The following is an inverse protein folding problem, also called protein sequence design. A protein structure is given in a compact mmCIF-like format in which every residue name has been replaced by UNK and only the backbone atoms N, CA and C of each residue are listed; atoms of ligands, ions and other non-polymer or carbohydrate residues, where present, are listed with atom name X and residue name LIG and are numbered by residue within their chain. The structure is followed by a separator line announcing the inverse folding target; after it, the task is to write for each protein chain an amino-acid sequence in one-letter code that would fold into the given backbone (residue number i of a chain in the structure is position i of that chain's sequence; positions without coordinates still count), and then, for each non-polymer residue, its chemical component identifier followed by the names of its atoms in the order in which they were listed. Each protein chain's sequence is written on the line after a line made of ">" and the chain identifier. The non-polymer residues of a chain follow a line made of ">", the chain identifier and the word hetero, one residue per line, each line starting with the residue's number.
data_IF_186596951235
#
_entry.id   IF_186596951235
#
_cell.length_a   1.000
_cell.length_b   1.000
_cell.length_c   1.000
_cell.angle_alpha   90.00
_cell.angle_beta   90.00
_cell.angle_gamma   90.00
#
_symmetry.space_group_name_H-M   'P 1'
#
loop_
_entity.id
_entity.type
_entity.pdbx_description
1 polymer ?
#
# COMPACT_ATOMS: atom_id res chain seq x y z
N UNK A 1 -7.11 -6.73 7.73
CA UNK A 1 -6.45 -6.19 6.73
C UNK A 1 -6.41 -4.71 6.87
N UNK A 2 -7.02 -4.00 7.44
CA UNK A 2 -6.98 -2.49 6.80
C UNK A 2 -6.17 -2.22 8.44
N UNK A 3 -6.63 -2.77 9.01
CA UNK A 3 -5.89 -2.40 10.72
C UNK A 3 -4.03 -3.26 10.70
N UNK A 4 -4.33 -4.02 10.03
CA UNK A 4 -2.73 -4.47 9.55
C UNK A 4 -2.13 -3.66 9.38
N UNK A 5 -2.26 -2.87 7.70
CA UNK A 5 -1.72 -1.98 6.70
C UNK A 5 -1.01 -0.94 7.79
N UNK A 6 -1.79 -0.02 8.92
CA UNK A 6 -1.64 0.23 9.65
C UNK A 6 -0.22 0.36 10.57
N UNK A 7 -0.60 -0.74 11.24
CA UNK A 7 0.63 -1.63 12.14
C UNK A 7 2.14 -2.14 11.51
N UNK A 8 1.85 -2.10 10.24
CA UNK A 8 3.11 -2.12 9.32
C UNK A 8 3.84 -0.78 8.91
N UNK A 9 2.71 0.10 8.48
CA UNK A 9 3.10 1.12 8.03
C UNK A 9 3.55 2.58 9.17
N UNK A 10 3.07 2.49 9.92
CA UNK A 10 3.16 3.13 11.31
C UNK A 10 4.30 2.49 13.09
N UNK A 11 4.04 1.19 12.76
CA UNK A 11 4.70 1.12 13.59
C UNK A 11 5.98 -0.24 13.72
N UNK A 12 5.84 -1.06 12.15
CA UNK A 12 6.62 -2.07 11.79
C UNK A 12 7.71 -1.00 10.80
N UNK A 13 7.65 -0.45 10.08
CA UNK A 13 8.20 0.46 8.68
C UNK A 13 9.31 0.68 9.90
N UNK A 14 10.39 0.48 9.10
CA UNK A 14 11.71 1.02 9.40
C UNK A 14 12.18 2.42 9.19
N UNK A 15 12.51 3.12 9.41
CA UNK A 15 12.84 4.96 9.25
C UNK A 15 14.01 5.33 7.77
N UNK A 16 15.03 4.53 7.82
CA UNK A 16 15.72 4.50 6.55
C UNK A 16 15.14 4.00 5.17
N UNK A 17 14.17 3.01 5.79
CA UNK A 17 13.28 2.73 4.20
C UNK A 17 12.16 3.44 3.58
N UNK A 18 11.88 4.07 4.93
CA UNK A 18 10.44 5.15 4.76
C UNK A 18 11.17 6.45 3.96
N UNK A 19 12.44 6.84 4.46
CA UNK A 19 12.68 8.07 4.05
C UNK A 19 13.77 7.90 2.63
N UNK A 20 13.58 6.59 2.39
CA UNK A 20 14.43 6.31 0.58
C UNK A 20 13.69 5.72 -0.45
N UNK A 21 12.36 5.33 0.43
CA UNK A 21 11.68 4.17 -0.62
C UNK A 21 11.10 5.09 -1.93
N UNK A 22 10.82 6.34 -1.79
CA UNK A 22 10.71 7.33 -2.55
C UNK A 22 11.27 7.96 -3.90
N UNK A 23 13.13 7.41 -3.16
CA UNK A 23 14.06 8.59 -3.91
C UNK A 23 14.10 7.45 -5.60
N UNK A 24 14.81 8.54 -6.72
CA UNK A 24 14.74 7.81 -7.91
C UNK A 24 16.08 6.65 -8.04
N UNK A 25 16.33 6.17 -8.53
CA UNK A 25 16.84 4.45 -9.04
C UNK A 25 16.86 3.57 -8.08
N UNK A 26 17.66 2.92 -8.21
CA UNK A 26 18.04 1.29 -7.44
C UNK A 26 17.87 0.98 -6.08
N UNK A 27 18.57 2.45 -5.23
CA UNK A 27 18.45 2.43 -3.92
C UNK A 27 17.02 2.65 -3.45
N UNK A 28 16.43 3.63 -3.85
CA UNK A 28 14.71 3.65 -3.62
C UNK A 28 13.97 2.80 -4.40
N UNK A 29 14.53 1.85 -4.91
CA UNK A 29 13.91 0.63 -5.36
C UNK A 29 13.67 -0.58 -4.52
N UNK A 30 15.17 -0.89 -3.80
CA UNK A 30 15.53 -1.24 -3.01
C UNK A 30 14.71 -1.06 -1.79
N UNK A 31 14.93 0.02 -0.68
CA UNK A 31 14.47 0.60 0.00
C UNK A 31 12.78 0.08 0.09
N UNK A 32 12.32 0.77 -1.16
CA UNK A 32 10.51 -0.16 -1.03
C UNK A 32 10.34 -1.17 -1.27
N UNK A 33 11.40 -1.83 -1.92
CA UNK A 33 10.87 -3.49 -1.42
C UNK A 33 11.02 -3.61 -0.27
N UNK A 34 12.26 -3.74 0.56
CA UNK A 34 12.31 -4.05 1.67
C UNK A 34 11.14 -3.71 2.49
N UNK A 35 10.87 -2.48 2.80
CA UNK A 35 9.22 -2.18 3.19
C UNK A 35 7.86 -3.02 2.43
N UNK A 36 7.74 -2.96 1.38
CA UNK A 36 6.97 -3.49 0.89
C UNK A 36 6.76 -5.78 0.96
N UNK A 37 8.22 -5.81 1.49
CA UNK A 37 8.12 -6.83 2.10
C UNK A 37 7.56 -7.24 3.24
N UNK A 38 8.35 -6.33 4.76
CA UNK A 38 7.57 -6.21 6.03
C UNK A 38 6.27 -5.74 5.95
N UNK A 39 5.70 -5.44 5.05
CA UNK A 39 4.78 -5.10 5.26
C UNK A 39 3.58 -6.16 4.64
N UNK A 40 3.85 -6.87 3.61
CA UNK A 40 2.87 -7.58 2.71
C UNK A 40 3.07 -9.18 4.27
N UNK A 41 4.57 -9.71 4.47
CA UNK A 41 4.34 -9.84 5.84
C UNK A 41 3.69 -9.99 6.95
N UNK A 42 3.73 -8.56 7.45
CA UNK A 42 2.37 -8.54 8.48
C UNK A 42 1.01 -8.37 8.15
N UNK A 43 0.83 -8.44 6.81
CA UNK A 43 -0.50 -8.80 6.15
C UNK A 43 -0.74 -10.21 6.24
N UNK A 44 0.59 -11.08 5.64
CA UNK A 44 0.04 -12.59 5.58
C UNK A 44 -0.34 -13.25 6.78
N UNK A 45 0.68 -13.03 7.70
CA UNK A 45 0.76 -13.05 9.51
C UNK A 45 -0.94 -12.95 9.83
N UNK A 46 -1.38 -11.35 10.07
CA UNK A 46 -2.97 -11.15 10.11
C UNK A 46 -3.46 -11.94 9.39
N UNK A 47 -3.72 -12.23 8.21
CA UNK A 47 -4.81 -13.15 7.70
C UNK A 47 -4.58 -14.20 7.90
N UNK A 48 -3.58 -14.78 8.06
CA UNK A 48 -3.12 -16.60 8.56
C UNK A 48 -3.61 -16.40 9.81
N UNK A 49 -3.61 -15.52 10.70
CA UNK A 49 -4.19 -15.80 12.05
C UNK A 49 -6.11 -15.60 12.10
N UNK A 50 -6.34 -14.71 11.38
CA UNK A 50 -7.33 -14.27 11.22
C UNK A 50 -8.11 -15.64 10.60
N UNK A 51 -7.59 -16.48 9.95
CA UNK A 51 -8.41 -17.43 9.12
C UNK A 51 -8.41 -18.49 9.71
N UNK A 52 -7.36 -18.67 10.74
CA UNK A 52 -7.35 -19.56 11.90
C UNK A 52 -8.37 -19.71 13.34
N UNK A 53 -8.13 -18.46 13.74
CA UNK A 53 -8.84 -18.14 15.04
C UNK A 53 -10.63 -18.07 14.44
N UNK A 54 -11.10 -17.39 13.39
CA UNK A 54 -12.40 -17.21 12.78
C UNK A 54 -12.99 -18.11 11.70
N UNK A 55 -12.08 -19.70 11.84
CA UNK A 55 -12.76 -20.26 10.30
C UNK A 55 -13.06 -20.15 9.07
N UNK A 56 -12.59 -19.05 8.89
CA UNK A 56 -12.47 -18.32 7.91
C UNK A 56 -13.01 -19.59 6.49
N UNK A 57 -11.76 -20.89 6.23
CA UNK A 57 -11.64 -21.20 5.39
C UNK A 57 -11.12 -20.71 3.93
N UNK A 58 -10.51 -19.80 4.40
CA UNK A 58 -9.97 -19.00 3.07
C UNK A 58 -8.85 -20.03 2.25
N UNK A 59 -8.81 -19.71 1.04
CA UNK A 59 -8.18 -20.71 -0.13
C UNK A 59 -7.16 -20.23 -0.45
N UNK A 60 -6.10 -20.43 0.16
CA UNK A 60 -4.44 -20.19 0.08
C UNK A 60 -4.19 -19.44 -1.19
N UNK A 61 -4.41 -19.85 -2.63
CA UNK A 61 -4.33 -19.35 -4.14
C UNK A 61 -5.00 -18.01 -3.89
N UNK A 62 -6.24 -18.08 -3.37
CA UNK A 62 -6.44 -16.30 -3.18
C UNK A 62 -6.15 -15.48 -2.60
N UNK A 63 -5.50 -16.03 -0.81
CA UNK A 63 -4.88 -15.71 -0.15
C UNK A 63 -3.38 -14.41 -1.20
N UNK A 64 -2.89 -15.47 -1.58
CA UNK A 64 -1.78 -15.08 -2.26
C UNK A 64 -2.14 -14.58 -3.28
N UNK A 65 -2.90 -14.45 -4.12
CA UNK A 65 -3.43 -13.56 -5.17
C UNK A 65 -3.80 -11.83 -4.41
N UNK A 66 -4.26 -11.98 -3.35
CA UNK A 66 -4.98 -10.83 -2.81
C UNK A 66 -3.70 -9.91 -1.86
N UNK A 67 -2.30 -10.87 -1.39
CA UNK A 67 -1.41 -10.42 -1.14
C UNK A 67 -0.45 -9.87 -2.07
N UNK A 68 -0.61 -10.29 -3.09
CA UNK A 68 0.22 -9.84 -4.49
C UNK A 68 -0.29 -8.78 -4.65
N UNK A 69 -1.64 -8.70 -5.07
CA UNK A 69 -2.27 -7.17 -5.29
C UNK A 69 -2.10 -6.13 -4.43
N UNK A 70 -2.14 -6.25 -3.44
CA UNK A 70 -1.81 -5.39 -2.11
C UNK A 70 -0.28 -5.19 -2.17
N UNK A 71 0.39 -6.18 -2.74
CA UNK A 71 2.01 -5.77 -2.38
C UNK A 71 1.96 -4.45 -3.87
N UNK A 72 1.61 -5.40 -4.80
CA UNK A 72 1.87 -4.30 -5.91
C UNK A 72 1.65 -2.93 -5.49
N UNK A 73 0.60 -2.79 -5.44
CA UNK A 73 -0.26 -1.03 -5.38
C UNK A 73 0.20 -0.43 -4.09
N UNK A 74 0.50 -1.01 -3.04
CA UNK A 74 1.43 -0.05 -1.83
C UNK A 74 2.46 -0.05 -2.60
N UNK A 75 3.73 -1.27 -3.17
CA UNK A 75 4.76 -0.51 -3.94
C UNK A 75 4.68 0.56 -4.59
N UNK A 76 3.43 0.94 -5.70
CA UNK A 76 3.54 1.74 -6.58
C UNK A 76 3.25 2.87 -5.95
N UNK A 77 2.63 3.31 -4.57
CA UNK A 77 2.12 4.26 -4.05
C UNK A 77 3.60 4.82 -3.30
N UNK A 78 4.10 3.76 -2.72
CA UNK A 78 5.36 4.51 -2.01
C UNK A 78 6.11 4.93 -2.79
N UNK A 79 6.44 4.49 -4.12
CA UNK A 79 7.18 4.69 -4.93
C UNK A 79 7.05 6.55 -5.31
N UNK A 80 5.89 7.29 -4.46
CA UNK A 80 5.62 8.16 -4.51
C UNK A 80 5.92 9.08 -3.35
N UNK A 81 6.43 8.91 -2.09
CA UNK A 81 6.98 8.86 -1.14
C UNK A 81 7.87 10.19 -1.22
N UNK A 82 6.99 11.29 -0.79
CA UNK A 82 7.62 12.47 -0.77
C UNK A 82 7.73 13.71 -2.21
N UNK A 83 7.05 12.82 -3.39
CA UNK A 83 6.80 14.02 -4.63
C UNK A 83 5.41 14.15 -4.94
N UNK A 84 4.65 14.15 -3.52
CA UNK A 84 2.62 14.27 -3.76
C UNK A 84 2.71 16.21 -4.14
N UNK A 85 3.63 16.76 -4.38
CA UNK A 85 3.50 18.26 -4.18
C UNK A 85 4.35 18.78 -5.56
N UNK A 86 5.06 17.69 -5.98
CA UNK A 86 5.90 17.94 -7.47
C UNK A 86 4.79 18.83 -8.50
N UNK A 87 5.73 19.77 -9.01
CA UNK A 87 4.85 20.59 -10.13
C UNK A 87 4.61 19.86 -11.52
N UNK A 88 5.80 18.62 -11.77
CA UNK A 88 5.70 17.77 -12.70
C UNK A 88 5.12 16.18 -12.10
N UNK A 89 4.12 16.13 -11.83
CA UNK A 89 3.29 15.08 -11.01
C UNK A 89 3.89 13.78 -11.78
N UNK A 90 4.36 12.69 -11.16
CA UNK A 90 4.67 11.35 -11.73
C UNK A 90 3.83 10.21 -10.78
N UNK A 91 4.05 9.27 -11.31
CA UNK A 91 3.14 7.66 -10.92
C UNK A 91 1.72 7.92 -10.61
N UNK A 92 1.09 7.71 -9.34
CA UNK A 92 0.12 7.50 -8.74
C UNK A 92 -0.76 9.19 -9.11
N UNK A 93 0.43 10.43 -8.38
CA UNK A 93 -0.08 11.64 -8.41
C UNK A 93 -0.26 12.29 -9.80
N UNK A 94 -0.08 11.54 -10.90
CA UNK A 94 -0.74 12.02 -12.42
C UNK A 94 -2.14 11.31 -12.14
N UNK A 95 -2.61 10.44 -11.77
CA UNK A 95 -3.86 10.05 -12.03
C UNK A 95 -4.66 11.02 -11.35
N UNK A 96 -4.08 11.59 -9.57
CA UNK A 96 -4.89 12.58 -8.95
C UNK A 96 -5.13 13.93 -9.88
N UNK A 97 -4.00 14.40 -10.52
CA UNK A 97 -3.99 15.85 -11.06
C UNK A 97 -4.51 15.63 -12.14
N UNK A 98 -5.28 14.52 -13.16
CA UNK A 98 -5.85 14.18 -14.09
C UNK A 98 -7.45 14.10 -13.65
N UNK A 99 -7.69 14.09 -12.15
CA UNK A 99 -9.19 13.63 -11.42
C UNK A 99 -9.15 15.37 -11.26
N UNK A 100 -8.44 16.55 -11.01
CA UNK A 100 -8.75 18.26 -10.47
C UNK A 100 -8.01 18.06 -9.44
N UNK A 101 -6.90 17.07 -8.55
CA UNK A 101 -7.05 17.13 -7.03
C UNK A 101 -5.37 18.06 -7.07
N UNK A 102 -4.61 18.21 -8.56
CA UNK A 102 -3.51 18.48 -8.51
C UNK A 102 -3.20 19.87 -7.57
N UNK A 103 -4.23 20.78 -7.29
CA UNK A 103 -4.04 22.39 -6.73
C UNK A 103 -4.41 22.19 -5.38
N UNK A 104 -4.60 21.12 -4.92
CA UNK A 104 -5.32 20.46 -3.78
C UNK A 104 -3.61 20.10 -3.06
N UNK A 105 -3.40 19.32 -3.43
CA UNK A 105 -2.38 18.70 -2.98
C UNK A 105 -0.76 19.42 -3.05
N UNK A 106 -0.89 20.35 -4.43
CA UNK A 106 0.68 21.55 -4.15
C UNK A 106 0.13 22.63 -3.21
N UNK A 107 -1.49 23.16 -2.63
CA UNK A 107 -1.75 23.94 -1.99
C UNK A 107 -1.56 23.68 -0.26
N UNK A 108 -1.50 22.15 -0.22
CA UNK A 108 -1.64 21.45 1.43
C UNK A 108 -0.49 20.76 1.82
N UNK A 109 0.64 20.78 2.77
CA UNK A 109 1.67 19.99 2.44
C UNK A 109 0.71 18.38 3.77
N UNK A 110 -0.04 18.43 4.20
CA UNK A 110 -0.94 17.34 4.38
C UNK A 110 -1.41 16.49 3.15
N UNK A 111 -1.64 17.24 2.63
CA UNK A 111 -2.61 16.35 1.53
C UNK A 111 -2.15 14.76 1.04
N UNK A 112 -0.85 14.47 1.31
CA UNK A 112 -0.64 13.72 0.52
C UNK A 112 -0.41 12.44 0.77
N UNK A 113 -0.70 12.66 2.67
CA UNK A 113 -1.48 11.56 3.69
C UNK A 113 -2.85 10.67 3.23
N UNK A 114 -3.68 11.78 3.38
CA UNK A 114 -4.96 11.13 3.12
C UNK A 114 -5.43 10.77 1.63
N UNK A 115 -4.29 11.37 0.64
CA UNK A 115 -4.96 10.58 -0.67
C UNK A 115 -3.92 9.06 -0.94
N UNK A 116 -2.71 9.03 -0.22
CA UNK A 116 -2.29 7.64 0.18
C UNK A 116 -3.25 6.81 0.52
N UNK A 117 -3.56 7.48 1.74
CA UNK A 117 -4.41 6.51 2.58
C UNK A 117 -5.86 5.68 1.73
N UNK A 118 -6.32 7.09 0.92
CA UNK A 118 -7.59 6.69 -0.11
C UNK A 118 -7.03 5.55 -0.75
N UNK A 119 -6.13 5.34 -1.36
CA UNK A 119 -5.51 5.11 -2.51
C UNK A 119 -5.51 3.24 -1.85
N UNK A 120 -4.81 2.92 -0.59
CA UNK A 120 -4.63 2.05 0.03
C UNK A 120 -6.13 1.29 0.18
N UNK A 121 -6.97 2.34 1.00
CA UNK A 121 -7.88 1.41 1.15
C UNK A 121 -8.97 1.04 0.37
N UNK A 122 -9.01 1.62 -0.93
CA UNK A 122 -9.49 1.01 -2.72
C UNK A 122 -8.82 -0.47 -2.64
N UNK A 123 -7.59 -0.01 -2.59
CA UNK A 123 -7.10 -1.97 -2.96
C UNK A 123 -7.14 -2.79 -2.18
N UNK A 124 -7.40 -2.48 -0.73
CA UNK A 124 -7.25 -3.58 0.28
C UNK A 124 -8.88 -3.56 0.35
N UNK A 125 -9.82 -3.30 -0.56
CA UNK A 125 -11.20 -3.66 -0.46
C UNK A 125 -11.40 -4.52 -1.68
N UNK A 126 -10.39 -4.18 -2.65
CA UNK A 126 -10.36 -5.13 -4.18
C UNK A 126 -9.56 -6.58 -3.56
N UNK A 127 -8.36 -6.62 -2.18
CA UNK A 127 -7.79 -7.53 -2.31
C UNK A 127 -8.66 -8.43 -1.29
N UNK A 128 -9.54 -7.69 -0.05
CA UNK A 128 -10.57 -8.58 0.21
C UNK A 128 -11.70 -9.54 -0.44
N UNK A 129 -11.84 -8.76 -1.76
CA UNK A 129 -12.89 -9.61 -2.69
C UNK A 129 -12.39 -10.12 -3.32
N UNK A 130 -11.42 -10.33 -3.49
CA UNK A 130 -10.61 -11.56 -4.40
C UNK A 130 -10.13 -12.44 -2.71
N UNK A 131 -9.93 -12.11 -1.76
CA UNK A 131 -9.83 -13.42 -1.06
C UNK A 131 -11.31 -13.95 -0.64
N UNK A 132 -11.98 -13.47 -0.55
CA UNK A 132 -13.44 -13.74 0.39
C UNK A 132 -14.07 -14.69 -1.05
N UNK A 133 -14.32 -14.21 -2.34
CA UNK A 133 -15.32 -14.12 -3.69
C UNK A 133 -15.22 -15.44 -3.87
N UNK A 134 -15.67 -16.70 -3.51
CA UNK A 134 -15.97 -17.40 -3.92
C UNK A 134 -15.87 -18.95 -3.19
N UNK A 135 -15.86 -20.03 -3.32
CA UNK A 135 -16.43 -21.36 -2.58
C UNK A 135 -15.36 -21.61 -1.70
N UNK A 136 -14.94 -22.31 -1.02
CA UNK A 136 -13.43 -23.08 -0.55
C UNK A 136 -12.46 -23.81 -1.35
#
# INVERSE_FOLDING_TARGET
>A
MRHAKKAATNWVQVDRDAVAKGRPGREGAIACARHVATYTATQALALYAANRVLGLGLSPRRALAALAISAVTHYVADRQGGHWQDEHPCGIVKLAARTGHAGWLQRDPGAGYPLDQSWHKGWIAIAAAVTGGGRP
#
